data_IF_297559742281
#
_entry.id   IF_297559742281
#
_cell.length_a   1.000
_cell.length_b   1.000
_cell.length_c   1.000
_cell.angle_alpha   90.00
_cell.angle_beta   90.00
_cell.angle_gamma   90.00
#
_symmetry.space_group_name_H-M   'P 1'
#
loop_
_entity.id
_entity.type
_entity.pdbx_description
1 polymer ?
#
# COMPACT_ATOMS: atom_id res chain seq x y z
N UNK A 1 22.84 -8.43 9.43
CA UNK A 1 22.24 -9.09 7.91
C UNK A 1 22.25 -8.12 6.85
N UNK A 2 22.83 -8.43 5.90
CA UNK A 2 23.42 -6.72 4.56
C UNK A 2 22.39 -7.44 4.19
N UNK A 3 21.13 -6.15 3.80
CA UNK A 3 19.70 -6.23 2.76
C UNK A 3 20.21 -5.34 1.67
N UNK A 4 21.22 -6.32 1.09
CA UNK A 4 21.96 -6.07 -0.25
C UNK A 4 20.20 -5.38 -1.02
N UNK A 5 20.03 -4.40 -1.20
CA UNK A 5 19.41 -4.32 -2.63
C UNK A 5 20.29 -3.95 -3.40
N UNK A 6 20.23 -5.43 -3.87
CA UNK A 6 21.06 -5.79 -5.85
C UNK A 6 19.54 -4.83 -6.35
N UNK A 7 20.96 -4.01 -7.64
CA UNK A 7 19.70 -3.33 -8.52
C UNK A 7 19.19 -4.52 -9.64
N UNK A 8 17.74 -4.89 -9.15
CA UNK A 8 17.35 -5.97 -9.67
C UNK A 8 16.49 -5.64 -10.74
N UNK A 9 15.61 -4.37 -11.31
CA UNK A 9 14.80 -3.54 -11.94
C UNK A 9 15.02 -3.13 -12.70
N UNK A 10 16.34 -2.12 -12.84
CA UNK A 10 16.52 -0.67 -13.47
C UNK A 10 16.71 -0.69 -15.10
N UNK A 11 16.50 -2.23 -15.65
CA UNK A 11 16.06 -2.77 -17.10
C UNK A 11 14.69 -2.73 -17.46
N UNK A 12 13.94 -2.93 -16.78
CA UNK A 12 12.44 -3.15 -16.89
C UNK A 12 12.11 -1.92 -17.17
N UNK A 13 12.02 -1.21 -18.54
CA UNK A 13 10.91 0.18 -18.51
C UNK A 13 9.98 0.14 -18.05
N UNK A 14 9.86 1.64 -17.47
CA UNK A 14 8.24 2.41 -16.78
C UNK A 14 6.99 1.71 -18.03
N UNK A 15 7.27 1.47 -19.43
CA UNK A 15 6.45 1.14 -20.08
C UNK A 15 6.41 -0.46 -20.05
N UNK A 16 6.72 -1.53 -19.83
CA UNK A 16 6.94 -3.01 -19.34
C UNK A 16 6.37 -2.97 -17.93
N UNK A 17 6.79 -1.82 -17.03
CA UNK A 17 5.71 -2.03 -15.69
C UNK A 17 4.17 -1.72 -15.63
N UNK A 18 3.83 -1.03 -16.84
CA UNK A 18 2.89 -0.54 -17.08
C UNK A 18 1.96 -1.96 -17.47
N UNK A 19 2.54 -2.32 -18.62
CA UNK A 19 2.13 -3.89 -19.26
C UNK A 19 1.24 -4.82 -18.40
N UNK A 20 3.02 -4.78 -17.01
CA UNK A 20 2.92 -5.90 -16.02
C UNK A 20 1.37 -5.20 -15.28
N UNK A 21 1.33 -4.45 -14.91
CA UNK A 21 0.15 -4.14 -14.30
C UNK A 21 -1.28 -4.03 -14.85
N UNK A 22 -1.10 -4.06 -16.45
CA UNK A 22 -2.39 -4.53 -16.91
C UNK A 22 -2.59 -5.41 -16.99
N UNK A 23 -1.75 -6.66 -17.07
CA UNK A 23 -1.78 -7.92 -16.90
C UNK A 23 -2.16 -8.51 -15.61
N UNK A 24 -2.32 -7.53 -14.60
CA UNK A 24 -2.41 -7.77 -13.48
C UNK A 24 -4.10 -7.46 -13.00
N UNK A 25 -4.02 -6.40 -13.06
CA UNK A 25 -5.63 -5.97 -13.14
C UNK A 25 -6.76 -6.78 -13.11
N UNK A 26 -7.27 -7.49 -13.99
CA UNK A 26 -8.20 -8.26 -14.39
C UNK A 26 -8.59 -9.39 -13.44
N UNK A 27 -7.31 -9.89 -12.24
CA UNK A 27 -7.23 -10.74 -11.39
C UNK A 27 -7.52 -9.79 -9.90
N UNK A 28 -7.88 -8.56 -10.37
CA UNK A 28 -8.05 -7.83 -8.64
C UNK A 28 -9.64 -7.97 -8.88
N UNK A 29 -9.59 -8.88 -7.76
CA UNK A 29 -12.19 -8.90 -7.23
C UNK A 29 -11.87 -7.28 -6.37
N UNK A 30 -12.13 -6.47 -7.59
CA UNK A 30 -13.29 -5.29 -7.04
C UNK A 30 -14.57 -5.22 -6.58
N UNK A 31 -14.58 -5.41 -5.22
CA UNK A 31 -15.93 -5.09 -4.31
C UNK A 31 -17.12 -4.73 -5.18
N UNK A 32 -18.35 -5.27 -5.30
CA UNK A 32 -19.01 -4.05 -6.25
C UNK A 32 -19.02 -2.97 -5.12
N UNK A 33 -19.04 -1.54 -6.05
CA UNK A 33 -18.61 -0.48 -5.03
C UNK A 33 -20.25 0.45 -4.60
N UNK A 34 -20.48 0.23 -3.26
CA UNK A 34 -21.00 0.42 -2.44
C UNK A 34 -20.39 2.12 -2.35
N UNK A 35 -20.89 3.00 -2.72
CA UNK A 35 -21.21 4.46 -2.36
C UNK A 35 -21.72 5.01 -1.05
N UNK A 36 -20.64 4.69 -0.12
CA UNK A 36 -21.64 5.22 1.46
C UNK A 36 -21.87 6.37 1.62
N UNK A 37 -23.30 6.78 2.06
CA UNK A 37 -23.53 8.48 2.12
C UNK A 37 -22.25 8.89 2.84
N UNK A 38 -22.16 10.26 2.51
CA UNK A 38 -20.89 11.11 3.38
C UNK A 38 -21.42 11.09 4.77
N UNK A 39 -20.38 10.97 5.84
CA UNK A 39 -20.41 10.98 7.52
C UNK A 39 -19.82 12.06 7.70
N UNK A 40 -20.57 12.58 9.05
CA UNK A 40 -19.23 13.38 9.75
C UNK A 40 -17.91 13.21 9.91
N UNK A 41 -16.94 13.99 10.03
CA UNK A 41 -15.68 13.51 9.98
C UNK A 41 -15.48 12.96 11.71
N UNK A 42 -16.11 13.80 12.53
CA UNK A 42 -16.23 13.05 14.14
C UNK A 42 -16.55 11.37 14.03
N UNK A 43 -17.43 10.50 12.86
CA UNK A 43 -17.92 9.18 12.84
C UNK A 43 -16.79 8.20 12.21
N UNK A 44 -15.37 8.95 11.37
CA UNK A 44 -14.96 8.51 11.09
C UNK A 44 -13.50 8.30 12.15
N UNK A 45 -13.84 8.02 13.13
CA UNK A 45 -13.19 7.54 14.24
C UNK A 45 -13.38 6.25 14.79
N UNK A 46 -12.60 5.57 15.48
CA UNK A 46 -13.23 3.98 16.14
C UNK A 46 -12.57 2.68 15.47
N UNK A 47 -11.43 3.45 14.28
CA UNK A 47 -10.86 2.33 14.09
C UNK A 47 -9.76 1.76 14.81
N UNK A 48 -9.49 0.59 15.79
CA UNK A 48 -9.18 0.49 16.94
C UNK A 48 -7.80 -0.41 16.24
N UNK A 49 -6.55 0.39 15.81
CA UNK A 49 -5.43 -0.39 14.99
C UNK A 49 -4.93 -1.39 16.81
N UNK A 50 -4.18 -2.57 16.34
CA UNK A 50 -3.86 -3.66 17.64
C UNK A 50 -1.99 -2.78 17.76
N UNK A 51 -1.68 -2.81 19.05
CA UNK A 51 -0.28 -2.28 18.86
C UNK A 51 0.59 -3.01 18.47
N UNK A 52 1.02 -3.90 18.43
CA UNK A 52 1.92 -4.84 17.05
C UNK A 52 2.07 -3.86 15.98
N UNK A 53 0.70 -3.30 15.43
CA UNK A 53 0.75 -2.98 14.01
C UNK A 53 1.30 -0.69 14.22
N UNK A 54 0.32 -0.70 15.08
CA UNK A 54 1.02 0.69 15.73
C UNK A 54 2.92 0.78 16.01
N UNK A 55 3.26 -0.58 16.54
CA UNK A 55 5.13 -0.50 16.45
C UNK A 55 5.71 -0.63 15.45
N UNK A 56 4.86 -0.91 14.37
CA UNK A 56 5.50 -1.83 12.67
C UNK A 56 5.71 0.08 12.27
N UNK A 57 5.06 0.78 12.30
CA UNK A 57 4.84 2.20 11.97
C UNK A 57 6.00 2.71 12.36
N UNK A 58 5.89 2.76 13.81
CA UNK A 58 6.56 3.71 14.45
C UNK A 58 8.05 3.09 14.28
N UNK A 59 8.65 2.31 13.54
CA UNK A 59 9.86 1.20 13.22
C UNK A 59 10.16 1.70 12.04
N UNK A 60 9.03 2.22 11.36
CA UNK A 60 9.37 2.86 9.72
C UNK A 60 9.92 4.38 9.79
N UNK A 61 9.73 4.71 10.62
CA UNK A 61 10.24 6.50 11.44
C UNK A 61 11.76 6.28 11.76
N UNK A 62 12.20 5.36 11.23
CA UNK A 62 13.87 5.44 11.37
C UNK A 62 14.63 6.04 10.31
N UNK A 63 13.63 6.19 9.41
CA UNK A 63 14.39 7.17 8.30
C UNK A 63 13.42 8.35 7.57
N UNK A 64 13.67 9.40 8.15
CA UNK A 64 13.79 10.63 7.37
C UNK A 64 13.10 11.71 7.57
N UNK A 65 14.30 12.58 8.32
CA UNK A 65 14.12 13.68 7.73
C UNK A 65 15.45 13.83 7.44
#
# INVERSE_FOLDING_TARGET
MSNTIAPRESETGLAELRGDCARMAPHWVVPARVTPARVAPALINGVTVPPASARLVDAMEDRLW
#
